data_IF_370241020924
#
_entry.id   IF_370241020924
#
_cell.length_a   1.000
_cell.length_b   1.000
_cell.length_c   1.000
_cell.angle_alpha   90.00
_cell.angle_beta   90.00
_cell.angle_gamma   90.00
#
_symmetry.space_group_name_H-M   'P 1'
#
loop_
_entity.id
_entity.type
_entity.pdbx_description
1 polymer ?
#
# COMPACT_ATOMS: atom_id res chain seq x y z
N UNK A 1 8.30 -13.89 -18.13
CA UNK A 1 7.15 -14.77 -17.33
C UNK A 1 6.10 -15.22 -18.09
N UNK A 2 5.49 -16.56 -17.43
CA UNK A 2 4.30 -16.91 -18.18
C UNK A 2 2.69 -16.18 -17.85
N UNK A 3 2.00 -16.27 -18.50
CA UNK A 3 0.98 -15.38 -18.96
C UNK A 3 -0.06 -15.58 -17.13
N UNK A 4 0.13 -17.12 -16.75
CA UNK A 4 -0.50 -16.73 -15.10
C UNK A 4 0.04 -15.86 -14.18
N UNK A 5 1.57 -16.38 -14.22
CA UNK A 5 2.22 -15.59 -13.28
C UNK A 5 2.05 -14.20 -13.33
N UNK A 6 2.00 -13.30 -14.83
CA UNK A 6 1.67 -11.99 -14.91
C UNK A 6 0.63 -11.95 -14.28
N UNK A 7 -0.66 -12.45 -14.54
CA UNK A 7 -1.93 -12.49 -14.12
C UNK A 7 -1.90 -12.56 -12.41
N UNK A 8 -1.33 -13.60 -11.56
CA UNK A 8 -1.26 -13.61 -9.93
C UNK A 8 -0.06 -12.48 -10.36
N UNK A 9 0.46 -11.74 -10.39
CA UNK A 9 1.23 -10.51 -10.08
C UNK A 9 0.14 -9.47 -10.00
N UNK A 10 -0.07 -9.04 -11.01
CA UNK A 10 -1.34 -7.91 -11.18
C UNK A 10 -2.26 -8.17 -9.83
N UNK A 11 -3.02 -9.11 -9.82
CA UNK A 11 -4.02 -9.37 -8.59
C UNK A 11 -2.87 -9.13 -7.30
N UNK A 12 -2.13 -9.24 -7.19
CA UNK A 12 -1.18 -9.18 -6.22
C UNK A 12 -1.78 -7.65 -5.91
N UNK A 13 -0.68 -6.56 -6.94
CA UNK A 13 -0.76 -5.40 -7.13
C UNK A 13 -2.33 -4.95 -6.55
N UNK A 14 -2.90 -5.10 -7.50
CA UNK A 14 -4.28 -4.91 -7.24
C UNK A 14 -4.80 -4.65 -5.84
N UNK A 15 -4.55 -6.00 -4.95
CA UNK A 15 -4.91 -6.07 -3.49
C UNK A 15 -4.42 -5.21 -2.82
N UNK A 16 -3.15 -5.31 -2.71
CA UNK A 16 -2.21 -3.80 -2.51
C UNK A 16 -2.97 -2.51 -2.40
N UNK A 17 -2.93 -2.10 -3.49
CA UNK A 17 -3.48 -1.36 -3.88
C UNK A 17 -5.20 -0.88 -3.21
N UNK A 18 -5.98 -1.76 -3.14
CA UNK A 18 -7.57 -1.60 -2.40
C UNK A 18 -6.83 -1.70 -0.39
N UNK A 19 -6.34 -2.18 -0.26
CA UNK A 19 -5.67 -2.43 1.04
C UNK A 19 -5.30 -0.92 1.79
N UNK A 20 -4.07 -0.59 0.75
CA UNK A 20 -3.45 0.52 0.96
C UNK A 20 -4.27 1.81 1.14
N UNK A 21 -5.50 1.92 -0.20
CA UNK A 21 -6.27 3.00 -0.05
C UNK A 21 -6.97 3.15 1.22
N UNK A 22 -7.94 1.60 1.94
CA UNK A 22 -8.60 1.40 3.25
C UNK A 22 -7.57 1.82 3.99
N UNK A 23 -6.09 1.52 4.25
CA UNK A 23 -5.20 1.91 5.54
C UNK A 23 -5.41 3.09 5.53
N UNK A 24 -4.98 4.00 4.59
CA UNK A 24 -4.67 5.54 4.34
C UNK A 24 -5.86 6.41 4.70
N UNK A 25 -7.19 5.69 4.42
CA UNK A 25 -8.51 6.72 5.11
C UNK A 25 -8.72 5.77 6.34
N UNK A 26 -8.21 4.89 6.68
CA UNK A 26 -8.34 4.71 8.50
C UNK A 26 -7.93 5.79 9.26
N UNK A 27 -6.53 6.06 8.70
CA UNK A 27 -4.95 6.59 9.26
C UNK A 27 -5.59 7.91 8.78
N UNK A 28 -6.17 8.62 8.27
CA UNK A 28 -6.45 9.71 8.15
C UNK A 28 -7.73 10.18 9.06
N UNK A 29 -8.48 8.99 9.22
CA UNK A 29 -10.01 9.36 9.96
C UNK A 29 -9.35 9.48 11.74
N UNK A 30 -7.96 8.79 11.88
CA UNK A 30 -7.64 8.37 12.91
C UNK A 30 -6.80 10.14 13.74
N UNK A 31 -6.49 10.21 12.65
CA UNK A 31 -5.72 12.15 12.38
C UNK A 31 -6.61 13.20 12.57
N UNK A 32 -7.64 12.74 12.38
CA UNK A 32 -9.07 13.87 12.67
C UNK A 32 -10.01 13.29 14.16
N UNK A 33 -9.48 12.35 14.28
CA UNK A 33 -10.07 12.22 15.75
C UNK A 33 -10.98 11.38 16.15
N UNK A 34 -10.85 10.20 14.93
CA UNK A 34 -11.90 8.99 15.40
C UNK A 34 -10.73 8.00 16.02
N UNK A 35 -11.50 7.20 16.48
CA UNK A 35 -10.99 6.21 17.05
C UNK A 35 -10.68 5.27 16.34
N UNK A 36 -9.19 4.82 16.16
CA UNK A 36 -8.69 3.14 15.08
C UNK A 36 -9.39 2.31 15.19
N UNK A 37 -10.30 2.25 14.01
CA UNK A 37 -10.95 0.78 14.33
C UNK A 37 -10.30 -0.76 14.22
N UNK A 38 -10.97 -1.62 14.33
CA UNK A 38 -10.09 -2.87 14.43
C UNK A 38 -9.50 -3.44 12.90
N UNK A 39 -10.34 -2.95 12.16
CA UNK A 39 -9.79 -2.85 10.55
C UNK A 39 -8.64 -2.16 10.34
N UNK A 40 -8.12 -1.37 10.89
CA UNK A 40 -6.95 -0.69 10.44
C UNK A 40 -5.92 -2.27 10.81
N UNK A 41 -6.02 -2.91 11.54
CA UNK A 41 -5.37 -3.96 12.27
C UNK A 41 -5.20 -5.36 11.67
N UNK A 42 -6.62 -5.19 10.61
CA UNK A 42 -6.32 -6.44 9.59
C UNK A 42 -5.99 -5.61 8.32
N UNK A 43 -6.05 -4.61 8.18
CA UNK A 43 -5.59 -3.80 6.73
C UNK A 43 -3.50 -3.72 7.30
N UNK A 44 -3.46 -3.98 8.19
CA UNK A 44 -2.03 -3.60 8.18
C UNK A 44 -1.37 -5.20 7.99
N UNK A 45 -2.35 -6.46 8.26
CA UNK A 45 -1.48 -7.35 8.41
C UNK A 45 -1.92 -8.09 6.68
N UNK A 46 -3.26 -7.44 6.13
CA UNK A 46 -3.09 -7.62 4.45
C UNK A 46 -2.07 -7.21 4.15
N UNK A 47 -1.49 -5.67 4.13
CA UNK A 47 -0.25 -5.46 3.74
C UNK A 47 0.75 -6.09 4.07
N UNK A 48 1.47 -6.60 4.55
CA UNK A 48 2.43 -7.29 5.03
C UNK A 48 2.38 -7.83 4.50
N UNK A 49 1.64 -8.92 4.12
CA UNK A 49 1.24 -10.66 3.80
C UNK A 49 1.49 -10.45 2.05
N UNK A 50 0.58 -9.27 1.47
CA UNK A 50 0.99 -9.05 0.41
C UNK A 50 2.22 -8.43 -0.03
N UNK A 51 2.80 -7.70 0.35
CA UNK A 51 4.23 -6.98 0.34
C UNK A 51 5.28 -7.98 0.28
N UNK A 52 4.91 -9.27 0.96
CA UNK A 52 5.70 -10.55 1.57
C UNK A 52 5.52 -11.30 -0.14
N UNK A 53 4.45 -11.45 -0.21
CA UNK A 53 4.08 -12.46 -1.75
C UNK A 53 5.01 -12.06 -3.04
N UNK A 54 4.87 -10.51 -2.92
CA UNK A 54 5.36 -9.60 -4.01
C UNK A 54 6.95 -9.74 -3.71
N UNK A 55 7.12 -9.89 -2.81
CA UNK A 55 8.63 -10.42 -2.40
C UNK A 55 9.13 -11.52 -2.85
N UNK A 56 8.70 -12.57 -2.40
CA UNK A 56 8.72 -13.79 -3.22
C UNK A 56 8.39 -14.10 -4.11
N UNK A 57 7.91 -13.51 -5.26
CA UNK A 57 7.89 -13.38 -6.45
C UNK A 57 9.02 -12.79 -7.21
N UNK A 58 9.59 -11.69 -6.71
CA UNK A 58 10.88 -11.28 -7.45
C UNK A 58 12.19 -12.15 -6.60
N UNK A 59 12.31 -12.50 -5.28
CA UNK A 59 13.10 -13.26 -5.27
C UNK A 59 13.79 -14.40 -5.57
N UNK A 60 12.71 -15.23 -6.66
CA UNK A 60 12.37 -16.54 -6.97
C UNK A 60 12.88 -16.51 -8.53
N UNK A 61 12.97 -15.31 -9.15
CA UNK A 61 12.50 -15.53 -10.68
C UNK A 61 14.19 -14.72 -11.38
N UNK A 62 14.13 -14.83 -12.64
CA UNK A 62 14.77 -13.72 -13.64
C UNK A 62 14.86 -12.64 -13.66
N UNK A 63 15.06 -11.79 -14.41
CA UNK A 63 14.90 -10.22 -14.39
C UNK A 63 13.43 -10.23 -15.53
N UNK A 64 13.26 -9.24 -15.23
CA UNK A 64 12.00 -8.84 -16.03
C UNK A 64 13.06 -8.63 -17.81
N UNK A 65 12.29 -9.12 -18.63
CA UNK A 65 12.95 -9.35 -19.71
C UNK A 65 12.28 -8.03 -20.73
N UNK A 66 10.83 -8.38 -21.13
CA UNK A 66 10.37 -7.38 -21.94
C UNK A 66 10.08 -5.98 -21.36
N UNK A 67 9.68 -4.70 -21.83
CA UNK A 67 9.22 -3.43 -21.68
C UNK A 67 7.91 -3.60 -20.44
N UNK A 68 7.10 -4.52 -21.08
CA UNK A 68 5.79 -4.60 -19.94
C UNK A 68 6.19 -5.58 -19.12
N UNK A 69 6.83 -6.09 -18.52
CA UNK A 69 7.28 -7.23 -17.38
C UNK A 69 8.29 -6.00 -16.79
N UNK A 70 9.12 -4.52 -17.35
CA UNK A 70 10.06 -4.04 -16.61
C UNK A 70 8.82 -3.01 -15.75
N UNK A 71 7.83 -2.59 -16.04
CA UNK A 71 6.95 -1.68 -16.42
C UNK A 71 6.07 -2.44 -15.21
N UNK A 72 5.84 -3.79 -15.23
CA UNK A 72 4.48 -3.97 -13.96
C UNK A 72 5.70 -4.13 -12.66
N UNK A 73 7.03 -4.42 -12.97
CA UNK A 73 7.87 -5.04 -12.04
C UNK A 73 8.11 -3.60 -11.08
N UNK A 74 8.23 -2.33 -11.86
CA UNK A 74 8.64 -1.17 -11.34
C UNK A 74 7.42 -0.82 -10.95
N UNK A 75 5.93 -0.67 -11.10
CA UNK A 75 4.89 -0.84 -9.92
C UNK A 75 5.05 -1.51 -9.12
N UNK A 76 5.05 -2.71 -9.19
CA UNK A 76 4.82 -3.60 -8.13
C UNK A 76 5.79 -3.49 -6.96
N UNK A 77 7.03 -2.73 -6.94
CA UNK A 77 8.26 -2.36 -6.26
C UNK A 77 7.75 -1.12 -5.48
N UNK A 78 6.69 -0.35 -6.52
CA UNK A 78 6.47 1.17 -5.84
C UNK A 78 5.44 0.97 -4.84
N UNK A 79 4.32 -0.02 -5.65
CA UNK A 79 2.70 -0.45 -4.11
C UNK A 79 3.62 -1.14 -3.28
N UNK A 80 4.95 -2.03 -3.43
CA UNK A 80 5.16 -2.51 -1.93
C UNK A 80 6.10 -2.04 -1.09
N UNK A 81 6.59 -0.89 -1.58
CA UNK A 81 7.19 0.48 -0.89
C UNK A 81 6.09 1.52 0.10
N UNK A 82 5.11 1.74 -0.84
CA UNK A 82 3.92 2.05 -0.57
C UNK A 82 3.19 1.68 0.70
N UNK A 83 2.86 0.25 0.77
CA UNK A 83 2.45 -0.93 1.73
C UNK A 83 3.34 -0.91 2.87
N UNK A 84 4.39 -1.14 2.75
CA UNK A 84 5.06 -1.09 3.85
C UNK A 84 5.41 0.25 4.88
N UNK A 85 5.26 1.24 3.92
CA UNK A 85 5.07 2.90 4.66
C UNK A 85 3.41 3.14 5.88
N UNK A 86 2.72 2.42 5.05
CA UNK A 86 1.19 2.17 5.52
C UNK A 86 0.78 1.14 6.66
N UNK A 87 1.56 -0.01 6.49
CA UNK A 87 2.08 -1.06 7.61
C UNK A 87 2.37 -0.64 8.69
N UNK A 88 3.76 0.28 8.54
CA UNK A 88 4.29 0.88 9.67
C UNK A 88 3.67 1.97 10.33
N UNK A 89 2.80 2.67 9.60
CA UNK A 89 2.09 4.03 10.15
C UNK A 89 0.67 3.41 11.07
N UNK A 90 -0.12 2.14 10.10
CA UNK A 90 -0.95 1.33 11.15
C UNK A 90 -0.52 0.60 12.52
N UNK A 91 0.41 0.17 12.19
CA UNK A 91 1.71 -0.32 13.95
C UNK A 91 1.54 0.58 14.72
N UNK A 92 1.95 1.54 14.26
CA UNK A 92 2.33 3.36 15.17
C UNK A 92 0.93 3.56 15.54
N UNK A 93 0.19 3.93 14.98
CA UNK A 93 -1.23 4.31 15.59
C UNK A 93 -2.25 2.96 16.54
N UNK A 94 -1.69 1.71 16.40
CA UNK A 94 -2.18 0.89 16.85
C UNK A 94 -1.66 0.79 18.23
N UNK A 95 0.08 0.50 18.29
CA UNK A 95 0.70 0.46 19.58
C UNK A 95 0.06 1.65 20.59
N UNK A 96 0.35 3.18 19.88
CA UNK A 96 -0.21 4.02 20.45
C UNK A 96 -1.54 4.10 21.46
N UNK A 97 -2.35 3.63 20.66
CA UNK A 97 -3.78 3.15 21.03
C UNK A 97 -3.79 2.68 22.85
N UNK A 98 -2.51 1.17 22.38
CA UNK A 98 -2.31 0.24 23.22
C UNK A 98 -2.02 0.65 24.37
N UNK A 99 -1.03 1.88 24.62
CA UNK A 99 -0.70 2.31 25.37
C UNK A 99 -1.47 3.52 26.02
N UNK A 100 -2.37 3.93 25.56
CA UNK A 100 -3.13 5.37 25.74
C UNK A 100 -3.22 6.56 25.39
N UNK A 101 -1.43 6.42 24.78
CA UNK A 101 -0.82 7.76 24.27
C UNK A 101 -0.88 7.88 22.78
N UNK A 102 -2.11 7.61 22.58
CA UNK A 102 -2.69 8.26 20.98
C UNK A 102 -3.03 9.49 21.01
N UNK A 103 -3.96 9.88 22.12
CA UNK A 103 -4.04 11.52 21.77
C UNK A 103 -3.11 12.35 21.67
N UNK A 104 -2.12 12.03 22.74
CA UNK A 104 -1.07 13.15 22.51
C UNK A 104 -0.02 12.72 20.97
N UNK A 105 -0.02 11.99 20.64
CA UNK A 105 0.46 11.60 19.21
C UNK A 105 0.13 12.17 18.35
N UNK A 106 -1.18 11.66 18.20
CA UNK A 106 -1.87 12.47 17.28
C UNK A 106 -2.17 14.42 16.92
N UNK A 107 -2.04 14.93 18.46
CA UNK A 107 -1.89 16.45 18.63
C UNK A 107 -0.21 16.71 17.90
N UNK A 108 0.50 16.03 17.98
CA UNK A 108 1.78 16.00 17.73
C UNK A 108 2.00 15.81 15.92
N UNK A 109 1.68 15.12 16.00
CA UNK A 109 1.36 14.30 13.90
C UNK A 109 0.75 15.71 13.21
N UNK A 110 -0.87 15.88 14.01
CA UNK A 110 -1.63 16.92 13.39
C UNK A 110 -0.94 18.27 13.41
N UNK A 111 -0.32 18.40 14.52
CA UNK A 111 0.43 19.89 14.27
C UNK A 111 1.92 20.39 13.65
N UNK A 112 2.12 19.14 13.09
CA UNK A 112 3.08 19.28 12.30
C UNK A 112 3.18 19.14 10.85
N UNK A 113 1.94 18.60 10.30
CA UNK A 113 1.14 18.42 8.92
C UNK A 113 1.71 17.75 8.40
N UNK A 114 2.72 16.72 8.68
CA UNK A 114 4.00 15.94 7.83
C UNK A 114 3.33 14.58 7.78
N UNK A 115 2.63 13.79 8.78
CA UNK A 115 1.83 12.52 8.36
C UNK A 115 1.26 12.57 7.44
N UNK A 116 -0.06 13.95 7.48
CA UNK A 116 -1.07 13.98 6.64
C UNK A 116 -0.67 14.15 4.79
N UNK A 117 0.30 14.78 5.05
CA UNK A 117 1.06 15.33 3.37
C UNK A 117 1.68 13.93 3.18
N UNK A 118 2.01 13.20 4.17
CA UNK A 118 3.01 11.93 3.64
C UNK A 118 2.03 10.94 3.08
N UNK A 119 0.66 10.75 3.97
CA UNK A 119 -0.77 9.96 3.52
C UNK A 119 -1.40 10.49 2.06
N UNK A 120 -1.61 11.59 2.03
CA UNK A 120 -1.83 12.15 0.92
C UNK A 120 -1.12 12.26 -0.65
N UNK A 121 0.26 11.84 -0.73
CA UNK A 121 1.35 12.05 -1.30
C UNK A 121 1.40 10.36 -1.59
N UNK A 122 1.11 9.24 -0.84
CA UNK A 122 0.78 7.60 -0.84
C UNK A 122 -0.08 7.32 -1.66
N UNK A 123 -1.47 8.36 -1.19
CA UNK A 123 -2.92 8.06 -1.85
C UNK A 123 -2.90 8.86 -3.28
N UNK A 124 -1.48 9.66 -3.83
CA UNK A 124 -1.84 10.15 -5.46
C UNK A 124 -0.84 9.21 -5.89
N UNK A 125 0.07 8.21 -5.23
CA UNK A 125 0.78 7.38 -5.89
C UNK A 125 0.27 6.24 -6.37
N UNK A 126 -0.66 5.91 -5.45
CA UNK A 126 -1.64 4.68 -5.49
C UNK A 126 -2.55 4.71 -6.67
N UNK A 127 -3.11 5.93 -6.73
CA UNK A 127 -3.66 6.18 -7.77
C UNK A 127 -3.13 6.32 -9.31
N UNK A 128 -2.24 6.52 -8.85
CA UNK A 128 -1.61 6.48 -10.35
C UNK A 128 -0.90 5.56 -10.89
N UNK A 129 -0.65 4.79 -9.88
CA UNK A 129 -0.34 3.11 -9.82
C UNK A 129 -1.38 2.37 -10.60
N UNK A 130 -2.29 2.33 -10.19
CA UNK A 130 -3.59 2.07 -10.68
C UNK A 130 -4.18 2.00 -11.69
N UNK A 131 -4.16 3.96 -12.35
CA UNK A 131 -4.35 3.86 -13.77
C UNK A 131 -3.14 3.30 -14.47
N UNK A 132 -2.26 3.22 -13.82
CA UNK A 132 -0.89 2.66 -14.67
C UNK A 132 -1.32 1.61 -15.47
N UNK A 133 -1.77 0.50 -14.43
CA UNK A 133 -2.13 -0.81 -14.95
C UNK A 133 -3.68 -1.46 -15.54
N UNK A 134 -4.23 -0.43 -15.09
CA UNK A 134 -5.72 -0.17 -15.93
C UNK A 134 -5.42 0.08 -17.41
N UNK A 135 -4.83 1.11 -17.67
CA UNK A 135 -4.01 1.37 -19.17
C UNK A 135 -3.33 0.25 -19.60
N UNK A 136 -2.58 -0.26 -19.23
CA UNK A 136 -1.97 -1.49 -19.63
C UNK A 136 -2.75 -2.69 -19.66
N UNK A 137 -3.38 -2.83 -18.86
CA UNK A 137 -4.73 -4.01 -18.99
C UNK A 137 -5.79 -3.96 -20.16
N UNK A 138 -6.11 -2.42 -20.35
CA UNK A 138 -7.20 -2.43 -21.56
C UNK A 138 -6.04 -2.46 -22.79
N UNK A 139 -4.38 -1.75 -23.12
CA UNK A 139 -4.05 -2.54 -24.08
C UNK A 139 -4.05 -3.57 -24.76
N UNK A 140 -3.68 -4.41 -23.58
CA UNK A 140 -3.76 -6.26 -24.31
C UNK A 140 -4.83 -7.25 -24.45
N UNK A 141 -5.77 -5.90 -24.27
CA UNK A 141 -7.09 -6.62 -24.35
C UNK A 141 -7.69 -6.02 -25.88
N UNK A 142 -7.62 -5.12 -26.23
CA UNK A 142 -7.68 -4.42 -27.28
C UNK A 142 -6.52 -5.08 -28.53
#
# INVERSE_FOLDING_TARGET
MSGLEALSLVCNILQIISAAHSTVSFCKAVYQGSSPDAHLGDNAVALASLSAEVEMFYASRQPPRTAHEKSLADVAKKCNIAARALEEEAKFLIGNRAKGNLATTIKIAVKTNWRKNRLDKLEKSLEAYQRTMESQLLAQVL
#
